data_IF_052111104045
#
_entry.id   IF_052111104045
#
_cell.length_a   1.000
_cell.length_b   1.000
_cell.length_c   1.000
_cell.angle_alpha   90.00
_cell.angle_beta   90.00
_cell.angle_gamma   90.00
#
_symmetry.space_group_name_H-M   'P 1'
#
loop_
_entity.id
_entity.type
_entity.pdbx_description
1 polymer ?
#
# COMPACT_ATOMS: atom_id res chain seq x y z
N UNK A 1 -21.78 -0.59 -0.28
CA UNK A 1 -20.89 -1.06 1.06
C UNK A 1 -20.13 -2.24 0.22
N UNK A 2 -18.96 -2.08 0.30
CA UNK A 2 -18.15 -3.24 -0.80
C UNK A 2 -18.20 -4.41 0.39
N UNK A 3 -18.74 -5.79 -0.42
CA UNK A 3 -18.40 -7.04 0.42
C UNK A 3 -17.26 -8.06 0.05
N UNK A 4 -16.94 -8.06 -1.30
CA UNK A 4 -15.86 -8.43 -1.89
C UNK A 4 -15.55 -7.72 -2.89
N UNK A 5 -14.11 -7.16 -2.51
CA UNK A 5 -12.96 -6.24 -2.79
C UNK A 5 -11.75 -7.35 -3.73
N UNK A 6 -11.60 -7.26 -4.69
CA UNK A 6 -10.10 -7.70 -5.64
C UNK A 6 -9.05 -6.37 -5.38
N UNK A 7 -7.92 -7.02 -5.53
CA UNK A 7 -6.97 -6.62 -5.73
C UNK A 7 -5.97 -7.12 -6.89
N UNK A 8 -5.75 -6.21 -7.92
CA UNK A 8 -4.91 -6.56 -8.29
C UNK A 8 -3.20 -5.84 -8.50
N UNK A 9 -2.14 -6.20 -7.92
CA UNK A 9 -1.11 -5.65 -7.17
C UNK A 9 0.48 -6.40 -8.00
N UNK A 10 1.31 -5.34 -8.06
CA UNK A 10 2.51 -5.12 -8.83
C UNK A 10 3.22 -6.19 -8.05
N UNK A 11 3.32 -6.53 -6.97
CA UNK A 11 4.12 -7.55 -5.99
C UNK A 11 3.83 -8.94 -6.43
N UNK A 12 4.89 -9.53 -5.75
CA UNK A 12 4.89 -10.94 -5.45
C UNK A 12 3.31 -11.31 -4.69
N UNK A 13 3.80 -12.42 -4.78
CA UNK A 13 2.50 -13.19 -4.08
C UNK A 13 2.77 -12.71 -2.13
N UNK A 14 2.09 -12.73 -1.40
CA UNK A 14 2.37 -12.55 0.09
C UNK A 14 3.49 -11.57 -0.31
N UNK A 15 3.51 -10.77 -0.59
CA UNK A 15 4.56 -9.39 -0.72
C UNK A 15 3.87 -8.35 0.23
N UNK A 16 4.91 -7.10 0.66
CA UNK A 16 4.59 -6.27 1.43
C UNK A 16 3.50 -5.37 1.06
N UNK A 17 2.98 -5.23 -0.14
CA UNK A 17 1.79 -4.68 -0.76
C UNK A 17 0.64 -5.36 -0.29
N UNK A 18 0.36 -6.73 -0.66
CA UNK A 18 -0.58 -7.41 -0.28
C UNK A 18 -0.56 -7.73 1.03
N UNK A 19 -0.07 -7.67 1.81
CA UNK A 19 0.12 -7.73 3.43
C UNK A 19 -0.51 -6.71 3.82
N UNK A 20 -0.07 -5.69 3.57
CA UNK A 20 -0.25 -3.90 4.26
C UNK A 20 -1.60 -3.83 3.81
N UNK A 21 -2.13 -3.93 2.39
CA UNK A 21 -3.38 -3.66 1.93
C UNK A 21 -4.06 -4.35 2.65
N UNK A 22 -4.13 -5.97 2.75
CA UNK A 22 -5.36 -6.81 3.99
C UNK A 22 -5.33 -6.25 5.46
N UNK A 23 -4.18 -5.86 5.62
CA UNK A 23 -4.25 -5.34 7.00
C UNK A 23 -5.01 -3.72 6.88
N UNK A 24 -5.11 -3.10 6.73
CA UNK A 24 -5.45 -1.73 6.27
C UNK A 24 -7.09 -2.03 5.74
N UNK A 25 -7.28 -3.15 5.01
CA UNK A 25 -9.19 -3.62 4.87
C UNK A 25 -9.26 -3.63 6.13
N UNK A 26 -8.85 -5.11 6.47
CA UNK A 26 -9.39 -5.30 7.57
C UNK A 26 -9.69 -4.18 8.82
N UNK A 27 -8.63 -3.23 9.29
CA UNK A 27 -9.39 -2.29 10.31
C UNK A 27 -9.94 -1.27 9.25
N UNK A 28 -10.17 -0.94 8.35
CA UNK A 28 -10.60 0.22 7.52
C UNK A 28 -12.36 -0.47 7.49
N UNK A 29 -12.60 -1.27 7.19
CA UNK A 29 -13.17 -2.33 6.52
C UNK A 29 -13.55 -3.64 6.67
N UNK A 30 -13.73 -4.07 7.98
CA UNK A 30 -13.50 -5.78 8.74
C UNK A 30 -14.53 -6.78 8.08
N UNK A 31 -15.86 -6.65 7.77
CA UNK A 31 -16.45 -7.19 6.72
C UNK A 31 -16.23 -7.66 5.41
N UNK A 32 -15.31 -6.66 4.45
CA UNK A 32 -14.94 -6.94 3.25
C UNK A 32 -14.17 -8.11 3.33
N UNK A 33 -14.44 -8.99 2.50
CA UNK A 33 -13.65 -9.90 2.25
C UNK A 33 -12.57 -9.40 1.03
N UNK A 34 -11.31 -9.80 0.99
CA UNK A 34 -10.19 -9.47 -0.07
C UNK A 34 -9.58 -10.64 -1.04
N UNK A 35 -10.06 -10.86 -2.05
CA UNK A 35 -9.45 -11.63 -2.90
C UNK A 35 -8.01 -11.21 -3.70
N UNK A 36 -6.85 -11.77 -3.88
CA UNK A 36 -5.94 -10.61 -4.22
C UNK A 36 -5.39 -11.46 -5.52
N UNK A 37 -4.49 -11.06 -6.27
CA UNK A 37 -4.00 -11.56 -7.79
C UNK A 37 -2.69 -10.74 -7.97
N UNK A 38 -1.64 -11.25 -7.54
CA UNK A 38 -0.46 -10.87 -7.28
C UNK A 38 0.43 -10.81 -9.03
N UNK A 39 1.27 -9.42 -9.48
CA UNK A 39 1.19 -9.65 -10.94
C UNK A 39 2.94 -9.96 -10.74
N UNK A 40 3.66 -9.49 -9.53
CA UNK A 40 5.05 -10.21 -9.32
C UNK A 40 6.06 -8.81 -9.99
N UNK A 41 5.39 -8.42 -11.01
CA UNK A 41 6.07 -6.83 -11.41
C UNK A 41 5.63 -6.08 -12.52
N UNK A 42 6.21 -4.72 -12.37
CA UNK A 42 5.35 -3.55 -13.24
C UNK A 42 5.06 -3.80 -14.46
N UNK A 43 5.63 -4.39 -15.23
CA UNK A 43 6.03 -5.09 -16.68
C UNK A 43 4.47 -5.79 -17.09
N UNK A 44 4.48 -7.15 -16.04
CA UNK A 44 3.04 -7.63 -15.93
C UNK A 44 2.19 -7.40 -15.29
N UNK A 45 1.78 -6.29 -14.37
CA UNK A 45 0.56 -5.26 -14.10
C UNK A 45 0.01 -4.68 -15.44
N UNK A 46 1.25 -3.96 -16.14
CA UNK A 46 0.54 -2.68 -17.20
C UNK A 46 0.64 -3.85 -18.28
N UNK A 47 0.56 -5.01 -18.85
CA UNK A 47 0.40 -5.89 -19.99
C UNK A 47 -0.84 -6.82 -19.30
N UNK A 48 -1.31 -7.10 -18.10
CA UNK A 48 -2.06 -8.21 -18.11
C UNK A 48 -3.19 -7.56 -16.56
N UNK A 49 -2.55 -6.63 -16.14
CA UNK A 49 -3.56 -6.14 -14.62
C UNK A 49 -4.75 -5.97 -15.35
N UNK A 50 -5.37 -5.20 -16.33
CA UNK A 50 -6.68 -5.40 -16.64
C UNK A 50 -7.47 -5.98 -16.69
N UNK A 51 -6.93 -7.02 -17.49
CA UNK A 51 -7.76 -8.51 -17.46
C UNK A 51 -8.13 -9.33 -16.54
N UNK A 52 -6.80 -9.23 -15.62
CA UNK A 52 -6.68 -9.88 -14.12
C UNK A 52 -7.85 -9.00 -13.20
N UNK A 53 -8.09 -7.55 -13.38
CA UNK A 53 -9.16 -6.98 -12.72
C UNK A 53 -10.56 -7.29 -13.51
N UNK A 54 -10.73 -7.13 -14.42
CA UNK A 54 -11.77 -7.83 -15.52
C UNK A 54 -12.51 -9.11 -14.81
N UNK A 55 -11.65 -10.08 -14.95
CA UNK A 55 -11.50 -11.30 -14.14
C UNK A 55 -11.90 -11.68 -12.54
N UNK A 56 -11.81 -10.33 -11.66
CA UNK A 56 -11.88 -10.42 -10.70
C UNK A 56 -13.60 -9.77 -10.41
N UNK A 57 -13.55 -9.15 -11.35
CA UNK A 57 -14.93 -8.37 -11.17
C UNK A 57 -16.19 -9.53 -12.04
N UNK A 58 -15.52 -10.65 -12.88
CA UNK A 58 -16.92 -10.78 -13.59
C UNK A 58 -16.84 -12.18 -13.57
N UNK A 59 -15.60 -12.93 -12.93
CA UNK A 59 -15.54 -14.39 -12.61
C UNK A 59 -15.39 -14.53 -10.86
N UNK A 60 -14.59 -14.24 -10.52
CA UNK A 60 -15.06 -13.70 -8.29
C UNK A 60 -16.13 -12.87 -7.65
N UNK A 61 -16.93 -11.90 -8.56
CA UNK A 61 -17.78 -11.27 -8.27
C UNK A 61 -17.62 -10.64 -7.41
N UNK A 62 -16.18 -9.62 -7.73
CA UNK A 62 -16.08 -8.63 -6.61
C UNK A 62 -16.56 -7.68 -7.27
N UNK A 63 -17.11 -6.79 -5.93
CA UNK A 63 -18.28 -5.37 -5.79
C UNK A 63 -17.25 -4.50 -6.56
N UNK A 64 -15.76 -4.54 -6.23
CA UNK A 64 -14.92 -3.42 -6.52
C UNK A 64 -13.37 -4.01 -7.14
N UNK A 65 -12.77 -3.52 -7.41
CA UNK A 65 -11.30 -4.09 -7.57
C UNK A 65 -10.30 -3.24 -7.80
N UNK A 66 -9.50 -3.06 -7.37
CA UNK A 66 -7.93 -1.64 -6.83
C UNK A 66 -7.23 -2.51 -7.37
N UNK A 67 -6.50 -2.01 -9.04
CA UNK A 67 -4.84 -1.97 -9.36
C UNK A 67 -4.30 -1.28 -8.78
N UNK A 68 -3.34 -1.48 -7.73
CA UNK A 68 -2.42 -1.17 -7.36
C UNK A 68 -1.10 -1.25 -7.66
N UNK A 69 -0.47 -0.16 -7.77
CA UNK A 69 0.82 -0.25 -8.10
C UNK A 69 2.21 1.16 -7.77
N UNK A 70 3.14 1.14 -7.36
CA UNK A 70 4.13 2.08 -7.22
C UNK A 70 4.33 2.58 -8.49
N UNK A 71 4.50 4.10 -7.95
CA UNK A 71 5.52 4.85 -9.16
C UNK A 71 6.71 4.74 -9.44
N UNK A 72 7.48 4.31 -8.75
CA UNK A 72 9.13 4.69 -8.26
C UNK A 72 9.33 2.96 -7.65
N UNK A 73 9.58 1.53 -8.06
CA UNK A 73 9.39 0.44 -7.19
C UNK A 73 10.89 0.61 -7.49
N UNK A 74 11.49 -0.01 -6.43
CA UNK A 74 13.45 0.72 -6.17
C UNK A 74 14.15 -0.36 -6.96
N UNK A 75 13.63 -1.64 -7.48
CA UNK A 75 14.29 -2.52 -8.08
C UNK A 75 14.32 -2.10 -9.66
N UNK A 76 14.16 -0.84 -9.97
CA UNK A 76 14.56 -0.14 -11.10
C UNK A 76 15.99 1.00 -10.74
N UNK A 77 16.74 0.00 -10.63
CA UNK A 77 17.78 0.92 -10.77
C UNK A 77 18.24 1.39 -12.10
N UNK A 78 17.93 1.02 -12.72
CA UNK A 78 16.95 1.63 -14.93
C UNK A 78 16.06 2.25 -14.92
N UNK A 79 15.36 3.45 -13.82
CA UNK A 79 14.87 4.22 -14.70
C UNK A 79 14.88 4.17 -16.14
N UNK A 80 14.23 3.12 -17.26
CA UNK A 80 13.67 3.87 -19.14
C UNK A 80 13.61 5.07 -18.95
N UNK A 81 14.32 6.61 -19.55
CA UNK A 81 13.96 7.43 -19.50
C UNK A 81 12.99 7.84 -19.95
N UNK A 82 12.43 7.20 -21.21
CA UNK A 82 10.57 6.55 -21.52
C UNK A 82 9.81 6.55 -21.03
N UNK A 83 10.02 5.83 -19.34
CA UNK A 83 8.99 5.18 -18.68
C UNK A 83 8.20 6.65 -18.10
N UNK A 84 7.25 6.62 -17.59
CA UNK A 84 6.04 7.46 -16.68
C UNK A 84 6.75 8.00 -15.92
N UNK A 85 7.07 9.56 -15.82
CA UNK A 85 8.22 9.90 -14.82
C UNK A 85 6.68 10.29 -13.23
N UNK A 86 5.66 10.37 -14.39
CA UNK A 86 4.07 10.39 -13.69
C UNK A 86 3.08 9.80 -13.20
N UNK A 87 2.49 9.40 -12.01
CA UNK A 87 1.26 8.92 -12.18
C UNK A 87 0.05 9.24 -12.96
N UNK A 88 0.29 10.47 -13.32
CA UNK A 88 -0.83 10.39 -14.08
C UNK A 88 -0.77 9.73 -16.12
N UNK A 89 0.55 9.73 -16.10
CA UNK A 89 0.52 9.25 -17.47
C UNK A 89 0.77 7.56 -17.70
N UNK A 90 1.08 6.97 -16.48
CA UNK A 90 0.97 5.94 -16.01
C UNK A 90 -0.57 5.16 -16.09
N UNK A 91 -1.28 6.04 -15.15
CA UNK A 91 -2.96 6.13 -15.27
C UNK A 91 -3.88 5.83 -16.29
N UNK A 92 -3.21 6.98 -17.21
CA UNK A 92 -3.63 7.34 -18.68
C UNK A 92 -3.87 6.04 -19.91
N UNK A 93 -2.07 4.90 -19.34
CA UNK A 93 -1.92 3.80 -20.07
C UNK A 93 -3.12 2.81 -19.57
N UNK A 94 -3.09 2.76 -18.54
CA UNK A 94 -3.90 1.80 -17.89
C UNK A 94 -5.66 2.04 -18.24
N UNK A 95 -5.84 3.23 -18.21
CA UNK A 95 -6.89 3.94 -18.51
C UNK A 95 -7.81 3.24 -20.06
N UNK A 96 -6.57 3.38 -20.57
CA UNK A 96 -6.98 3.69 -22.31
C UNK A 96 -7.30 1.60 -22.38
N UNK A 97 -6.62 0.84 -21.43
CA UNK A 97 -7.19 -0.72 -21.75
C UNK A 97 -8.30 -0.83 -20.87
N UNK A 98 -8.41 -0.11 -19.69
CA UNK A 98 -10.02 0.05 -18.95
C UNK A 98 -11.19 -0.01 -19.56
N UNK A 99 -10.56 0.84 -20.47
CA UNK A 99 -11.88 1.52 -21.75
C UNK A 99 -12.34 0.24 -22.31
N UNK A 100 -11.65 -0.34 -22.66
CA UNK A 100 -12.01 -1.78 -23.85
C UNK A 100 -12.98 -3.21 -22.78
N UNK A 101 -12.50 -2.90 -21.27
CA UNK A 101 -13.38 -4.46 -20.68
C UNK A 101 -15.15 -3.36 -20.44
N UNK A 102 -15.70 -3.96 -19.85
CA UNK A 102 -16.66 -4.41 -19.41
C UNK A 102 -16.75 -4.12 -17.75
N UNK A 103 -17.49 -3.33 -17.66
CA UNK A 103 -17.61 -2.52 -15.85
C UNK A 103 -16.95 -1.84 -15.58
N UNK A 104 -16.11 -1.56 -16.79
CA UNK A 104 -15.10 -0.58 -16.27
C UNK A 104 -15.18 0.48 -14.74
N UNK A 105 -16.47 0.92 -14.56
CA UNK A 105 -16.65 1.80 -12.95
C UNK A 105 -16.51 0.61 -11.73
N UNK A 106 -16.39 -0.10 -12.03
CA UNK A 106 -16.27 -1.13 -10.71
C UNK A 106 -14.37 -1.56 -10.52
N UNK A 107 -13.75 -0.68 -11.28
CA UNK A 107 -12.25 -0.97 -11.14
C UNK A 107 -11.63 0.58 -10.55
N UNK A 108 -10.96 0.48 -10.08
CA UNK A 108 -10.29 1.88 -9.56
C UNK A 108 -8.91 1.61 -10.02
N UNK A 109 -8.26 2.80 -9.61
CA UNK A 109 -6.73 2.75 -10.15
C UNK A 109 -5.89 3.44 -8.69
N UNK A 110 -5.05 2.67 -8.33
CA UNK A 110 -4.37 3.14 -7.06
C UNK A 110 -3.42 3.42 -7.07
N UNK A 111 -2.39 4.37 -7.72
CA UNK A 111 -0.93 4.74 -7.83
C UNK A 111 -0.38 5.17 -6.50
N UNK A 112 0.48 4.54 -5.85
CA UNK A 112 0.78 4.88 -4.82
C UNK A 112 2.15 5.98 -5.00
N UNK A 113 2.36 6.88 -4.29
CA UNK A 113 3.24 7.91 -4.31
C UNK A 113 4.85 7.43 -4.13
N UNK A 114 6.02 6.85 -5.50
CA UNK A 114 6.82 6.74 -5.02
C UNK A 114 7.03 5.18 -4.87
N UNK A 115 6.42 4.65 -3.14
CA UNK A 115 6.47 3.51 -2.28
C UNK A 115 5.66 3.29 -1.57
N UNK A 116 5.22 1.75 -1.38
CA UNK A 116 4.86 1.38 -0.16
C UNK A 116 4.84 2.63 1.45
N UNK A 117 6.72 2.52 1.41
CA UNK A 117 7.21 2.61 2.14
C UNK A 117 7.14 4.22 2.58
N UNK A 118 6.23 5.19 1.68
CA UNK A 118 5.75 6.70 1.76
C UNK A 118 5.06 6.25 3.14
N UNK A 119 3.29 5.41 2.71
CA UNK A 119 2.63 5.44 3.99
C UNK A 119 3.12 4.73 5.28
N UNK A 120 4.19 3.98 5.23
CA UNK A 120 4.75 3.40 6.30
C UNK A 120 5.26 5.05 7.07
N UNK A 121 6.24 5.60 6.53
CA UNK A 121 6.87 6.91 6.98
C UNK A 121 5.67 8.00 7.64
N UNK A 122 4.42 8.06 7.15
CA UNK A 122 3.80 9.13 7.03
C UNK A 122 2.75 8.75 8.84
N UNK A 123 3.18 8.24 9.72
CA UNK A 123 2.74 8.55 10.61
C UNK A 123 3.70 8.05 11.77
N UNK A 124 4.20 9.14 12.10
CA UNK A 124 5.17 8.84 12.98
C UNK A 124 5.20 8.37 14.51
N UNK A 125 4.21 8.12 15.08
CA UNK A 125 3.26 7.37 16.32
C UNK A 125 3.81 6.31 16.13
N UNK A 126 3.39 5.66 14.92
CA UNK A 126 2.93 4.50 14.89
C UNK A 126 4.64 3.65 14.15
N UNK A 127 5.58 4.51 14.03
CA UNK A 127 7.12 4.27 14.05
C UNK A 127 7.50 4.59 15.57
N UNK A 128 7.80 5.51 16.05
CA UNK A 128 7.59 5.58 17.31
C UNK A 128 7.62 4.68 18.59
N UNK A 129 5.91 4.04 18.31
CA UNK A 129 5.58 2.74 18.90
C UNK A 129 6.12 1.28 18.11
N UNK A 130 7.26 1.18 17.22
CA UNK A 130 7.32 -0.09 16.56
C UNK A 130 8.92 0.22 17.52
N UNK A 131 9.59 0.91 17.61
CA UNK A 131 11.01 0.66 17.85
C UNK A 131 11.08 1.23 19.13
N UNK A 132 9.92 1.57 20.42
CA UNK A 132 9.85 1.77 21.58
C UNK A 132 10.54 0.67 22.10
N UNK A 133 10.62 0.39 23.10
CA UNK A 133 11.16 -0.85 23.80
C UNK A 133 10.64 -0.35 25.55
N UNK A 134 10.33 -1.14 26.37
CA UNK A 134 10.13 -1.14 27.95
C UNK A 134 11.32 0.40 28.52
N UNK A 135 12.60 -0.23 27.98
CA UNK A 135 13.87 0.33 28.35
C UNK A 135 14.19 1.76 27.99
N UNK A 136 13.71 1.73 26.81
CA UNK A 136 13.91 2.91 25.67
C UNK A 136 13.05 3.32 24.41
N UNK A 137 12.48 4.31 25.20
CA UNK A 137 11.28 4.78 24.33
C UNK A 137 11.75 5.95 23.27
N UNK A 138 11.72 5.42 21.88
CA UNK A 138 11.45 5.85 20.99
C UNK A 138 10.82 7.03 20.53
N UNK A 139 11.51 8.21 20.07
CA UNK A 139 10.60 9.34 19.88
C UNK A 139 11.23 10.30 18.33
N UNK A 140 10.28 9.66 17.00
CA UNK A 140 10.67 9.59 15.72
C UNK A 140 9.59 11.44 15.33
N UNK A 141 10.74 12.27 15.14
CA UNK A 141 10.11 13.57 14.48
C UNK A 141 9.18 13.40 13.47
N UNK A 142 7.90 14.62 13.25
CA UNK A 142 7.21 14.01 12.64
C UNK A 142 8.05 14.71 11.16
N UNK A 143 7.41 13.10 9.79
CA UNK A 143 7.42 13.73 8.87
C UNK A 143 6.49 14.06 8.15
N UNK A 144 6.56 15.39 7.99
CA UNK A 144 5.24 16.52 7.25
C UNK A 144 4.94 16.07 5.97
N UNK A 145 5.62 15.13 4.97
CA UNK A 145 5.00 15.38 3.27
C UNK A 145 5.68 13.97 3.26
N UNK A 146 6.12 13.14 3.45
CA UNK A 146 6.42 11.88 3.27
C UNK A 146 6.39 11.61 1.67
N UNK A 147 5.17 11.76 0.86
CA UNK A 147 5.42 11.87 -0.61
C UNK A 147 6.74 12.73 -1.02
N UNK A 148 7.14 13.88 -0.97
CA UNK A 148 8.17 14.30 -1.31
C UNK A 148 9.89 13.90 -1.02
N UNK A 149 9.58 12.39 -0.07
CA UNK A 149 10.79 12.50 0.34
C UNK A 149 11.42 11.00 -1.46
N UNK A 150 12.71 11.69 -1.75
CA UNK A 150 13.50 10.91 -2.72
C UNK A 150 13.33 9.03 -2.72
N UNK A 151 13.68 8.94 -1.51
CA UNK A 151 14.14 7.56 -1.23
C UNK A 151 13.25 6.81 0.37
N UNK A 152 11.99 6.64 -0.03
CA UNK A 152 11.18 6.64 1.45
C UNK A 152 11.50 5.26 2.05
N UNK A 153 12.28 4.04 1.34
CA UNK A 153 12.79 3.08 2.39
C UNK A 153 14.07 3.10 2.98
N UNK A 154 14.84 3.85 2.00
CA UNK A 154 16.46 4.03 2.56
C UNK A 154 16.38 5.44 3.72
N UNK A 155 15.19 6.08 4.09
CA UNK A 155 14.89 6.78 5.26
C UNK A 155 14.70 6.12 6.21
N UNK A 156 13.44 4.85 6.38
CA UNK A 156 13.54 3.68 7.10
C UNK A 156 14.51 2.43 7.35
N UNK A 157 15.45 2.41 6.31
CA UNK A 157 16.35 1.64 6.64
C UNK A 157 17.37 2.60 7.68
N UNK A 158 17.71 4.00 7.32
CA UNK A 158 18.09 4.98 8.54
C UNK A 158 17.57 4.61 9.78
N UNK A 159 16.40 4.91 10.16
CA UNK A 159 15.68 4.57 11.41
C UNK A 159 15.64 3.11 11.75
N UNK A 160 15.57 2.24 11.10
CA UNK A 160 16.49 0.56 11.65
C UNK A 160 17.41 1.11 12.08
N UNK A 161 18.73 1.41 11.50
CA UNK A 161 19.84 1.04 11.80
C UNK A 161 19.98 2.37 13.04
N UNK A 162 19.35 3.74 12.90
CA UNK A 162 18.91 4.48 14.60
C UNK A 162 18.75 3.87 15.70
N UNK A 163 17.40 2.83 15.51
CA UNK A 163 16.57 2.94 16.66
C UNK A 163 17.54 1.20 17.15
N UNK A 164 17.52 0.19 16.05
CA UNK A 164 17.78 -0.98 16.19
C UNK A 164 19.17 -1.77 15.92
N UNK A 165 20.27 -0.82 15.90
CA UNK A 165 21.15 -0.86 15.81
C UNK A 165 22.13 -1.09 13.77
N UNK A 166 23.37 -1.34 13.93
CA UNK A 166 23.72 -1.08 12.39
C UNK A 166 23.21 -2.58 11.51
N UNK A 167 23.12 -3.56 12.61
CA UNK A 167 22.81 -5.09 12.01
C UNK A 167 21.19 -5.31 11.73
N UNK A 168 20.71 -4.02 12.12
CA UNK A 168 18.79 -4.60 12.02
C UNK A 168 18.76 -4.29 10.60
N UNK A 169 18.02 -4.86 9.82
CA UNK A 169 17.39 -4.62 8.57
C UNK A 169 16.31 -4.40 8.60
N UNK A 170 15.73 -3.03 7.98
CA UNK A 170 13.99 -2.87 7.07
C UNK A 170 13.97 -4.29 6.50
N UNK A 171 12.62 -5.24 6.66
CA UNK A 171 12.02 -6.19 5.79
C UNK A 171 10.96 -5.56 5.48
N UNK A 172 10.60 -5.23 4.09
CA UNK A 172 9.13 -4.76 4.02
C UNK A 172 8.05 -5.86 4.30
N UNK A 173 8.44 -6.87 4.12
CA UNK A 173 7.14 -8.04 4.06
C UNK A 173 6.73 -8.13 5.47
N UNK A 174 7.48 -8.12 6.21
CA UNK A 174 6.88 -7.81 7.97
C UNK A 174 7.07 -6.66 8.47
N UNK A 175 8.00 -5.98 8.57
CA UNK A 175 8.13 -4.76 9.36
C UNK A 175 7.24 -3.85 8.35
N UNK A 176 6.81 -3.53 7.54
CA UNK A 176 5.90 -2.30 6.79
C UNK A 176 4.23 -2.59 7.79
N UNK A 177 3.82 -4.18 7.56
CA UNK A 177 2.63 -4.58 8.26
C UNK A 177 2.51 -4.18 9.75
N UNK A 178 3.91 -4.45 10.49
CA UNK A 178 4.42 -4.16 12.32
C UNK A 178 3.81 -2.63 12.10
N UNK A 179 4.43 -2.19 11.31
CA UNK A 179 4.57 -0.67 11.75
C UNK A 179 3.08 -0.23 11.47
N UNK A 180 2.57 -0.54 10.31
CA UNK A 180 1.23 -0.06 10.26
C UNK A 180 0.04 -0.52 11.35
N UNK A 181 0.36 -1.82 11.97
CA UNK A 181 -0.30 -1.63 12.68
C UNK A 181 -0.81 -1.22 13.96
N UNK A 182 0.70 -0.83 14.37
CA UNK A 182 0.53 0.42 15.16
C UNK A 182 0.28 1.94 15.50
N UNK A 183 -0.51 2.29 13.33
CA UNK A 183 -0.68 3.60 13.39
C UNK A 183 -2.21 3.62 14.42
N UNK A 184 -2.46 4.52 15.28
CA UNK A 184 -3.19 4.76 15.58
C UNK A 184 -4.92 5.12 15.18
N UNK A 185 -4.40 5.83 14.01
CA UNK A 185 -5.57 6.52 13.31
C UNK A 185 -4.90 6.89 12.23
N UNK A 186 -5.94 7.00 11.02
CA UNK A 186 -5.75 7.16 9.17
C UNK A 186 -5.72 9.01 9.14
N UNK A 187 -5.52 9.60 10.23
CA UNK A 187 -5.21 11.04 10.61
C UNK A 187 -3.83 11.24 9.49
N UNK A 188 -2.78 10.66 9.93
CA UNK A 188 -1.47 10.96 9.24
C UNK A 188 -1.22 10.66 8.24
N UNK A 189 -1.89 8.96 7.88
CA UNK A 189 -1.69 8.23 6.52
C UNK A 189 -2.73 9.10 5.39
N UNK A 190 -3.94 9.35 5.79
CA UNK A 190 -4.83 10.15 4.80
C UNK A 190 -3.73 11.59 4.64
N UNK A 191 -2.35 12.43 5.12
CA UNK A 191 -2.12 13.54 4.54
C UNK A 191 -1.04 13.02 3.34
N UNK A 192 -1.11 11.53 2.78
CA UNK A 192 -0.73 11.05 1.77
C UNK A 192 -1.30 11.16 0.70
N UNK A 193 -1.59 11.93 -0.32
CA UNK A 193 -2.77 11.46 -1.43
C UNK A 193 -2.66 10.02 -2.03
N UNK A 194 -2.19 9.14 -2.56
CA UNK A 194 -2.70 8.11 -2.87
C UNK A 194 -3.21 7.42 -1.79
N UNK A 195 -2.85 7.17 -0.07
CA UNK A 195 -3.40 6.82 0.81
C UNK A 195 -4.94 7.21 1.18
N UNK A 196 -5.34 8.73 0.78
CA UNK A 196 -6.53 9.39 0.49
C UNK A 196 -7.49 9.06 -0.37
N UNK A 197 -6.94 8.90 -1.70
CA UNK A 197 -7.50 7.80 -2.26
C UNK A 197 -8.18 6.76 -2.27
N UNK A 198 -7.19 5.89 -1.76
CA UNK A 198 -7.51 4.45 -1.13
C UNK A 198 -8.73 4.25 0.20
N UNK A 199 -8.82 5.36 0.78
CA UNK A 199 -10.00 5.65 1.64
C UNK A 199 -10.96 6.40 0.74
N UNK A 200 -11.10 7.29 0.30
CA UNK A 200 -12.38 7.87 -1.04
C UNK A 200 -12.67 6.50 -1.56
N UNK A 201 -11.82 5.37 -2.03
CA UNK A 201 -12.14 4.61 -2.99
C UNK A 201 -12.81 3.43 -2.26
N UNK A 202 -12.62 2.70 -1.68
CA UNK A 202 -12.86 2.22 -0.62
C UNK A 202 -13.87 2.01 0.33
N UNK A 203 -14.20 3.43 0.82
CA UNK A 203 -15.35 4.01 1.53
C UNK A 203 -16.22 5.43 1.39
N UNK A 204 -16.30 5.27 0.97
CA UNK A 204 -17.01 6.87 -0.42
C UNK A 204 -15.91 8.27 0.96
N UNK A 205 -15.01 8.24 1.66
CA UNK A 205 -14.65 9.24 2.67
C UNK A 205 -13.66 9.08 3.19
N UNK A 206 -12.69 9.87 2.38
CA UNK A 206 -11.50 10.36 2.57
C UNK A 206 -10.84 10.78 4.29
N UNK A 207 -11.83 10.71 5.34
CA UNK A 207 -11.28 10.84 6.63
C UNK A 207 -11.78 9.89 7.00
N UNK A 208 -12.20 8.84 6.95
CA UNK A 208 -12.54 7.24 7.38
C UNK A 208 -11.36 7.13 8.48
N UNK A 209 -11.51 6.77 9.68
CA UNK A 209 -10.84 6.23 10.50
C UNK A 209 -10.77 4.75 10.72
N UNK A 210 -9.80 3.74 11.30
CA UNK A 210 -9.64 2.61 11.50
C UNK A 210 -10.97 2.46 12.43
N UNK A 211 -11.36 1.54 11.97
CA UNK A 211 -13.03 0.70 12.67
C UNK A 211 -12.41 -0.37 13.44
N UNK A 212 -11.26 -1.29 13.57
CA UNK A 212 -10.26 -2.05 14.40
C UNK A 212 -9.23 -1.43 14.81
N UNK A 213 -8.40 -2.08 15.45
CA UNK A 213 -6.83 -1.88 16.35
C UNK A 213 -6.25 -2.91 15.32
N UNK A 214 -5.13 -2.76 15.71
CA UNK A 214 -3.86 -3.38 15.23
C UNK A 214 -3.65 -4.60 14.99
N UNK A 215 -4.24 -5.52 15.96
CA UNK A 215 -4.33 -6.86 16.53
C UNK A 215 -5.24 -7.53 15.34
N UNK A 216 -5.82 -6.82 14.61
CA UNK A 216 -6.79 -7.95 13.35
C UNK A 216 -5.46 -8.11 12.17
N UNK A 217 -4.41 -7.78 12.61
CA UNK A 217 -3.09 -8.51 11.52
C UNK A 217 -2.46 -9.02 11.72
N UNK A 218 -2.28 -9.52 13.04
CA UNK A 218 -1.16 -10.24 13.75
C UNK A 218 -0.65 -11.81 13.11
N UNK A 219 -1.80 -12.64 12.22
CA UNK A 219 -1.48 -13.64 11.25
C UNK A 219 -0.52 -12.97 9.95
N UNK A 220 -0.71 -11.60 9.68
CA UNK A 220 0.41 -11.11 8.95
C UNK A 220 1.50 -10.58 8.77
N UNK A 221 1.45 -10.43 10.36
CA UNK A 221 2.92 -9.70 10.59
C UNK A 221 3.52 -11.08 11.16
N UNK A 222 2.93 -12.66 11.48
CA UNK A 222 3.83 -13.58 11.93
C UNK A 222 4.80 -14.01 11.01
N UNK A 223 5.86 -14.56 11.32
CA UNK A 223 6.91 -14.98 10.40
C UNK A 223 6.38 -16.30 10.23
N UNK A 224 5.63 -17.02 8.98
CA UNK A 224 5.40 -17.99 8.84
C UNK A 224 6.92 -18.89 8.21
#
# INVERSE_FOLDING_TARGET
MIQKLGLVLECCREGADERVLRCLVRRLSPDTQVVVRAMNDKGSLFREGIQAAEALVTIEKCDRVFVVWDLHPEWEDELDPKRAIKCKDECEELRKQLAKVEQEDSIDLICIIKALETWVLADERALSEYFSTPSHPASIPRIRKPQNDQDPKGHLMRLFTQFKGRNARYTDRLDAVRIIQKAPSTNRLSKVPSFKRLLEKLLGNPHADFVRCGGTCDDLAANN
#
